data_IF_392265844951
#
_entry.id   IF_392265844951
#
_cell.length_a   1.000
_cell.length_b   1.000
_cell.length_c   1.000
_cell.angle_alpha   90.00
_cell.angle_beta   90.00
_cell.angle_gamma   90.00
#
_symmetry.space_group_name_H-M   'P 1'
#
loop_
_entity.id
_entity.type
_entity.pdbx_description
1 polymer ?
#
# COMPACT_ATOMS: atom_id res chain seq x y z
N UNK A 1 26.89 0.46 -7.72
CA UNK A 1 26.45 0.61 -6.30
C UNK A 1 26.04 -0.32 -4.98
N UNK A 2 26.66 -1.03 -4.13
CA UNK A 2 26.35 -1.74 -3.01
C UNK A 2 25.01 -1.00 -2.38
N UNK A 3 23.97 -1.63 -2.44
CA UNK A 3 22.70 -1.55 -1.77
C UNK A 3 23.13 -1.87 -0.20
N UNK A 4 23.73 -2.38 0.25
CA UNK A 4 24.07 -2.69 1.91
C UNK A 4 24.65 -1.32 2.34
N UNK A 5 25.12 -0.12 1.81
CA UNK A 5 25.22 0.80 2.34
C UNK A 5 24.23 1.51 2.71
N UNK A 6 23.00 1.34 1.80
CA UNK A 6 21.70 1.98 2.15
C UNK A 6 21.43 1.33 3.64
N UNK A 7 21.12 0.05 3.39
CA UNK A 7 20.43 -1.05 4.42
C UNK A 7 20.90 -0.67 5.51
N UNK A 8 22.60 -0.14 5.78
CA UNK A 8 23.50 -0.02 7.19
C UNK A 8 23.06 1.16 7.25
N UNK A 9 22.83 2.16 6.38
CA UNK A 9 22.92 3.43 7.08
C UNK A 9 21.60 3.58 7.42
N UNK A 10 19.88 3.15 7.28
CA UNK A 10 18.91 3.02 7.32
C UNK A 10 18.92 1.88 9.04
N UNK A 11 19.93 1.07 9.43
CA UNK A 11 19.94 0.75 10.60
C UNK A 11 20.83 1.81 11.78
N UNK A 12 21.76 2.20 11.01
CA UNK A 12 22.23 3.90 12.43
C UNK A 12 21.08 4.54 12.41
N UNK A 13 20.37 4.73 11.90
CA UNK A 13 19.78 5.95 11.88
C UNK A 13 18.02 5.60 12.70
N UNK A 14 17.81 4.24 12.69
CA UNK A 14 16.91 3.46 13.75
C UNK A 14 17.69 3.18 15.19
N UNK A 15 18.91 3.16 14.97
CA UNK A 15 19.73 3.08 16.42
C UNK A 15 20.35 4.82 16.61
N UNK A 16 19.14 5.87 16.17
CA UNK A 16 19.56 7.23 16.75
C UNK A 16 21.43 7.91 16.78
N UNK A 17 22.02 7.02 15.66
CA UNK A 17 23.43 7.31 15.04
C UNK A 17 24.04 8.12 14.44
N UNK A 18 23.44 9.39 14.31
CA UNK A 18 23.62 10.05 13.23
C UNK A 18 24.69 10.28 12.44
N UNK A 19 25.70 10.60 13.28
CA UNK A 19 26.96 10.82 13.21
C UNK A 19 27.81 9.38 11.92
N UNK A 20 27.67 8.26 12.66
CA UNK A 20 27.91 6.80 12.10
C UNK A 20 27.20 6.68 10.55
N UNK A 21 25.93 6.90 10.69
CA UNK A 21 25.10 6.73 9.20
C UNK A 21 24.99 7.86 8.77
N UNK A 22 25.95 9.64 8.62
CA UNK A 22 26.24 10.34 7.89
C UNK A 22 27.45 9.55 7.47
N UNK A 23 28.81 8.92 8.14
CA UNK A 23 29.50 8.50 7.00
C UNK A 23 29.57 7.82 6.52
N UNK A 24 28.67 6.38 7.00
CA UNK A 24 28.40 5.56 6.15
C UNK A 24 27.70 5.50 5.01
N UNK A 25 26.70 6.97 4.65
CA UNK A 25 26.30 7.12 3.54
C UNK A 25 27.01 7.72 2.52
N UNK A 26 27.74 8.54 3.06
CA UNK A 26 28.83 9.38 1.76
C UNK A 26 29.32 8.80 0.45
N UNK A 27 29.64 7.19 0.72
CA UNK A 27 30.20 6.87 -0.38
C UNK A 27 29.18 6.82 -1.77
N UNK A 28 27.72 6.75 -1.14
CA UNK A 28 26.69 6.78 -1.99
C UNK A 28 26.42 7.68 -3.15
N UNK A 29 27.23 8.99 -2.53
CA UNK A 29 26.95 10.28 -3.74
C UNK A 29 28.01 10.58 -4.99
N UNK A 30 29.33 9.42 -4.85
CA UNK A 30 30.01 9.17 -6.09
C UNK A 30 29.12 9.20 -6.81
N UNK A 31 28.36 8.58 -7.26
CA UNK A 31 27.52 7.79 -8.16
C UNK A 31 26.60 8.99 -9.12
N UNK A 32 26.98 9.65 -9.84
CA UNK A 32 26.14 10.36 -10.77
C UNK A 32 24.53 10.41 -10.51
N UNK A 33 24.24 9.08 -10.74
CA UNK A 33 22.84 8.94 -10.44
C UNK A 33 22.10 9.19 -9.50
N UNK A 34 23.02 9.75 -8.34
CA UNK A 34 22.65 10.24 -7.26
C UNK A 34 23.01 11.79 -6.55
N UNK A 35 23.23 12.68 -7.72
CA UNK A 35 23.86 13.75 -7.88
C UNK A 35 22.86 14.85 -6.98
N UNK A 36 21.24 14.71 -6.87
CA UNK A 36 20.50 15.54 -5.97
C UNK A 36 21.09 14.93 -4.75
N UNK A 37 21.18 13.76 -4.13
CA UNK A 37 21.33 13.03 -2.87
C UNK A 37 22.65 14.37 -2.23
N UNK A 38 23.79 14.03 -3.24
CA UNK A 38 25.11 14.87 -2.18
C UNK A 38 24.78 16.41 -1.80
N UNK A 39 23.77 17.40 -2.50
CA UNK A 39 23.48 18.67 -1.84
C UNK A 39 22.77 18.43 -0.47
N UNK A 40 22.03 17.58 -0.80
CA UNK A 40 21.25 17.23 0.69
C UNK A 40 21.96 16.65 2.15
N UNK A 41 22.39 15.64 1.15
CA UNK A 41 23.68 15.45 2.46
C UNK A 41 24.03 16.31 2.76
N UNK A 42 25.07 17.00 2.33
CA UNK A 42 26.29 18.23 2.80
C UNK A 42 25.73 19.03 3.66
N UNK A 43 24.43 19.51 3.08
CA UNK A 43 23.64 20.23 4.16
C UNK A 43 23.23 19.80 5.77
N UNK A 44 22.64 18.26 5.31
CA UNK A 44 23.09 17.45 6.65
C UNK A 44 23.93 17.47 7.69
N UNK A 45 24.87 17.83 7.04
CA UNK A 45 26.08 17.16 7.68
C UNK A 45 26.46 18.77 8.18
N UNK A 46 26.62 19.75 7.77
CA UNK A 46 26.68 20.93 7.93
C UNK A 46 26.15 21.46 9.40
N UNK A 47 24.82 21.10 9.31
CA UNK A 47 23.68 21.17 10.02
C UNK A 47 24.09 20.77 11.31
N UNK A 48 25.10 19.32 11.38
CA UNK A 48 25.09 18.36 12.85
C UNK A 48 26.74 18.99 13.03
N UNK A 49 27.79 19.31 12.25
CA UNK A 49 28.52 19.89 13.04
C UNK A 49 28.39 21.23 13.49
N UNK A 50 27.33 22.19 13.12
CA UNK A 50 27.50 23.02 13.79
C UNK A 50 26.28 22.93 15.53
N UNK A 51 25.45 22.28 14.91
CA UNK A 51 25.04 21.29 17.05
C UNK A 51 26.04 20.66 17.21
N UNK A 52 26.80 20.00 17.11
CA UNK A 52 27.93 19.35 18.10
C UNK A 52 29.10 20.52 17.96
N UNK A 53 29.57 21.51 17.25
CA UNK A 53 29.92 22.96 17.87
C UNK A 53 29.44 23.60 18.72
N UNK A 54 27.81 23.80 19.07
CA UNK A 54 27.21 24.67 19.52
C UNK A 54 27.06 23.58 21.03
N UNK A 55 27.61 22.22 21.41
CA UNK A 55 27.05 21.78 22.29
C UNK A 55 28.95 21.25 23.05
N UNK A 56 30.16 21.30 22.05
CA UNK A 56 31.32 21.57 22.43
C UNK A 56 31.52 22.57 23.17
N UNK A 57 31.18 23.78 22.87
CA UNK A 57 30.95 25.06 23.73
C UNK A 57 30.28 25.17 24.81
N UNK A 58 29.10 24.19 25.32
CA UNK A 58 28.58 24.34 26.52
C UNK A 58 27.22 24.84 26.90
N UNK A 59 27.03 25.99 25.15
CA UNK A 59 25.60 26.24 24.78
C UNK A 59 24.40 25.42 25.59
N UNK A 60 23.62 26.00 26.47
CA UNK A 60 22.43 25.08 26.70
C UNK A 60 21.44 25.56 25.77
N UNK A 61 20.82 24.65 24.70
CA UNK A 61 19.53 24.98 24.00
C UNK A 61 18.83 24.10 24.24
N UNK A 62 17.49 24.53 24.28
CA UNK A 62 16.25 24.05 24.95
C UNK A 62 15.74 23.31 23.08
N UNK A 63 16.11 23.19 22.23
CA UNK A 63 15.87 22.80 21.06
C UNK A 63 16.94 22.01 20.76
N UNK A 64 17.82 21.71 20.93
CA UNK A 64 18.97 20.36 20.59
C UNK A 64 18.08 19.46 20.43
N UNK A 65 17.32 18.42 21.36
CA UNK A 65 16.21 17.05 20.86
C UNK A 65 15.75 17.60 19.18
N UNK A 66 15.23 18.56 19.41
CA UNK A 66 13.72 19.15 18.02
C UNK A 66 14.83 19.22 17.12
N UNK A 67 15.84 19.72 16.87
CA UNK A 67 16.82 19.65 15.96
C UNK A 67 17.93 18.48 15.44
N UNK A 68 18.01 17.87 16.27
CA UNK A 68 18.72 16.25 16.69
C UNK A 68 17.79 15.39 15.47
N UNK A 69 16.60 15.38 16.60
CA UNK A 69 15.25 14.55 15.41
C UNK A 69 14.84 15.06 14.00
N UNK A 70 15.11 15.98 13.54
CA UNK A 70 15.19 16.81 12.65
C UNK A 70 16.18 16.42 11.41
N UNK A 71 17.19 16.44 12.44
CA UNK A 71 18.62 15.83 11.18
C UNK A 71 17.89 14.52 10.55
N UNK A 72 17.75 13.66 11.70
CA UNK A 72 17.34 11.76 11.71
C UNK A 72 16.43 12.09 10.50
N UNK A 73 15.13 12.88 10.74
CA UNK A 73 14.02 12.49 9.54
C UNK A 73 14.48 12.83 8.47
N UNK A 74 15.76 14.29 8.06
CA UNK A 74 16.24 14.58 7.07
C UNK A 74 17.10 13.41 6.40
N UNK A 75 17.69 13.19 7.27
CA UNK A 75 18.56 11.93 6.82
C UNK A 75 17.84 10.40 6.70
N UNK A 76 17.02 9.77 7.40
CA UNK A 76 15.90 8.72 6.73
C UNK A 76 15.32 9.21 5.08
N UNK A 77 14.70 10.03 4.78
CA UNK A 77 14.16 10.72 3.93
C UNK A 77 15.38 10.45 2.53
N UNK A 78 16.34 11.41 3.15
CA UNK A 78 17.59 10.75 1.80
C UNK A 78 17.82 9.46 1.21
N UNK A 79 17.97 8.75 2.71
CA UNK A 79 18.45 7.17 2.82
C UNK A 79 17.33 6.70 1.79
N UNK A 80 15.83 6.85 2.05
CA UNK A 80 14.27 6.21 1.38
C UNK A 80 14.75 6.64 -0.37
N UNK A 81 15.11 8.11 -0.53
CA UNK A 81 15.09 8.33 -1.96
C UNK A 81 16.37 7.51 -2.39
N UNK A 82 17.73 7.21 -1.88
CA UNK A 82 18.63 6.70 -2.38
C UNK A 82 18.30 5.45 -2.77
N UNK A 83 17.59 4.41 -1.80
CA UNK A 83 16.98 3.42 -2.16
C UNK A 83 16.10 3.22 -3.39
N UNK A 84 15.12 4.13 -3.25
CA UNK A 84 14.46 4.06 -4.97
C UNK A 84 15.14 4.22 -5.86
N UNK A 85 16.57 4.92 -5.78
CA UNK A 85 17.11 5.47 -6.84
C UNK A 85 17.98 4.17 -7.11
N UNK A 86 18.35 3.49 -6.24
CA UNK A 86 18.73 2.05 -6.35
C UNK A 86 17.80 0.52 -6.92
N UNK A 87 16.36 0.91 -6.81
CA UNK A 87 15.67 -0.19 -7.23
C UNK A 87 15.31 0.72 -8.13
N UNK A 88 15.32 1.40 -8.70
CA UNK A 88 14.92 1.64 -10.50
C UNK A 88 16.30 1.66 -11.45
N UNK A 89 17.64 1.77 -10.81
CA UNK A 89 18.33 1.11 -11.56
C UNK A 89 18.91 -0.44 -11.44
N UNK A 90 18.38 -1.07 -10.73
CA UNK A 90 18.93 -2.68 -10.40
C UNK A 90 17.80 -3.19 -10.65
N UNK A 91 16.68 -3.13 -10.25
CA UNK A 91 15.04 -4.06 -11.01
C UNK A 91 14.63 -3.26 -12.08
N UNK A 92 14.60 -4.46 -12.98
CA UNK A 92 13.65 -3.86 -14.61
C UNK A 92 12.28 -3.91 -14.25
N UNK A 93 11.64 -3.95 -13.47
CA UNK A 93 10.04 -3.45 -13.28
C UNK A 93 10.40 -2.26 -13.02
N UNK A 94 10.87 -2.09 -12.07
CA UNK A 94 11.14 -0.59 -11.41
C UNK A 94 11.82 0.38 -12.49
N UNK A 95 12.66 0.13 -13.23
CA UNK A 95 12.93 0.69 -14.03
C UNK A 95 12.44 1.02 -15.30
N UNK A 96 11.53 -0.04 -16.01
CA UNK A 96 10.37 0.20 -16.78
C UNK A 96 9.55 1.13 -16.60
N UNK A 97 8.96 0.81 -15.12
CA UNK A 97 7.62 1.80 -14.49
C UNK A 97 8.11 3.56 -14.46
N UNK A 98 9.46 3.88 -14.08
CA UNK A 98 9.84 4.78 -13.98
C UNK A 98 10.54 5.78 -15.24
N UNK A 99 10.38 4.60 -16.78
CA UNK A 99 10.30 5.24 -17.37
C UNK A 99 9.34 5.57 -18.49
N UNK A 100 8.06 4.81 -18.24
CA UNK A 100 6.60 4.98 -18.56
C UNK A 100 6.36 6.35 -17.96
N UNK A 101 6.38 6.57 -16.55
CA UNK A 101 6.32 8.02 -15.78
C UNK A 101 7.27 9.04 -16.46
N UNK A 102 7.89 8.84 -16.77
CA UNK A 102 8.90 10.17 -17.37
C UNK A 102 8.45 10.56 -18.99
N UNK A 103 8.21 9.32 -19.46
CA UNK A 103 7.77 9.55 -20.51
C UNK A 103 6.26 9.94 -20.92
N UNK A 104 5.62 9.69 -19.69
CA UNK A 104 4.21 10.41 -19.48
C UNK A 104 3.76 11.80 -19.34
N UNK A 105 5.04 12.22 -18.51
CA UNK A 105 5.07 14.03 -18.13
C UNK A 105 3.84 14.42 -17.69
N UNK A 106 3.05 13.92 -17.02
CA UNK A 106 1.84 14.38 -16.47
C UNK A 106 1.96 14.98 -15.76
N UNK A 107 1.50 16.13 -15.83
CA UNK A 107 1.47 17.37 -14.76
C UNK A 107 -0.22 16.85 -13.70
N UNK A 108 -0.18 17.73 -12.50
CA UNK A 108 -1.20 17.72 -11.62
C UNK A 108 -2.66 18.03 -12.22
N UNK A 109 -1.82 19.30 -12.57
CA UNK A 109 -3.61 20.23 -13.08
C UNK A 109 -4.11 19.38 -14.75
N UNK A 110 -3.41 18.66 -15.21
CA UNK A 110 -3.78 17.68 -16.26
C UNK A 110 -4.28 16.68 -15.94
N UNK A 111 -3.67 15.95 -15.14
CA UNK A 111 -4.20 14.74 -13.85
C UNK A 111 -5.41 14.98 -13.86
N UNK A 112 -5.61 15.91 -12.68
CA UNK A 112 -6.95 16.63 -12.27
C UNK A 112 -8.42 16.34 -13.10
N UNK A 113 -8.11 17.54 -14.30
CA UNK A 113 -8.71 17.90 -15.07
C UNK A 113 -9.43 16.50 -16.06
N UNK A 114 -8.32 15.19 -16.54
CA UNK A 114 -8.36 14.40 -17.13
C UNK A 114 -9.23 13.45 -16.29
N UNK A 115 -9.03 13.34 -14.92
CA UNK A 115 -10.23 12.49 -13.50
C UNK A 115 -11.66 13.01 -14.21
N UNK A 116 -11.75 14.43 -14.08
CA UNK A 116 -13.08 15.34 -13.99
C UNK A 116 -13.94 14.88 -14.83
N UNK A 117 -12.97 15.24 -16.44
CA UNK A 117 -13.38 14.74 -17.82
C UNK A 117 -13.73 13.74 -17.95
N UNK A 118 -13.24 12.52 -17.33
CA UNK A 118 -14.28 11.13 -17.49
C UNK A 118 -15.26 10.89 -17.03
N UNK A 119 -15.40 11.41 -15.73
CA UNK A 119 -16.72 11.41 -14.90
C UNK A 119 -17.81 12.10 -15.84
N UNK A 120 -17.22 13.02 -16.45
CA UNK A 120 -18.43 13.72 -16.94
C UNK A 120 -18.36 12.92 -18.50
N UNK A 121 -17.66 12.97 -18.87
CA UNK A 121 -17.78 11.84 -20.47
C UNK A 121 -18.63 10.75 -19.94
N UNK A 122 -18.45 9.82 -18.82
CA UNK A 122 -19.46 8.98 -18.59
C UNK A 122 -20.97 9.18 -18.56
N UNK A 123 -21.64 10.30 -17.64
CA UNK A 123 -22.48 10.99 -17.81
C UNK A 123 -23.00 11.01 -18.54
N UNK A 124 -22.56 11.73 -19.86
CA UNK A 124 -23.20 11.85 -21.38
C UNK A 124 -23.27 10.92 -21.74
N UNK A 125 -22.33 9.45 -21.66
CA UNK A 125 -22.66 8.12 -22.46
C UNK A 125 -23.91 7.71 -21.79
N UNK A 126 -24.21 7.87 -20.37
CA UNK A 126 -25.61 7.20 -19.79
C UNK A 126 -26.62 7.74 -20.15
N UNK A 127 -26.78 9.41 -20.89
CA UNK A 127 -27.49 10.02 -21.40
C UNK A 127 -28.19 9.75 -22.88
N UNK A 128 -26.94 9.46 -23.47
CA UNK A 128 -27.37 9.24 -24.92
C UNK A 128 -27.18 7.68 -25.13
N UNK A 129 -27.76 7.16 -26.41
CA UNK A 129 -27.67 5.97 -27.11
C UNK A 129 -26.40 5.97 -27.92
N UNK A 130 -25.15 5.90 -27.85
CA UNK A 130 -23.93 6.58 -27.63
C UNK A 130 -23.25 4.80 -28.39
N UNK A 131 -22.42 5.31 -29.25
CA UNK A 131 -21.80 4.01 -30.34
C UNK A 131 -20.66 3.31 -29.45
N UNK A 132 -20.33 2.38 -29.35
CA UNK A 132 -20.16 1.28 -29.02
C UNK A 132 -17.97 1.69 -29.29
N UNK A 133 -18.21 2.13 -30.12
CA UNK A 133 -16.66 2.46 -30.02
C UNK A 133 -16.26 3.75 -29.04
N UNK A 134 -17.50 5.04 -29.07
CA UNK A 134 -16.69 6.26 -28.47
C UNK A 134 -16.67 5.72 -26.59
N UNK A 135 -17.66 4.64 -26.06
CA UNK A 135 -17.29 4.37 -25.30
C UNK A 135 -16.07 3.52 -24.88
N UNK A 136 -15.87 2.69 -26.04
CA UNK A 136 -14.23 1.91 -25.46
C UNK A 136 -13.41 3.44 -25.67
N UNK A 137 -12.99 3.77 -26.15
CA UNK A 137 -12.10 5.23 -26.42
C UNK A 137 -11.52 5.70 -25.23
N UNK A 138 -12.94 6.94 -24.72
CA UNK A 138 -13.21 6.76 -23.11
C UNK A 138 -12.41 5.92 -22.14
N UNK A 139 -12.98 5.02 -21.89
CA UNK A 139 -12.43 4.08 -21.23
C UNK A 139 -11.19 3.25 -21.10
N UNK A 140 -10.75 3.35 -22.29
CA UNK A 140 -9.41 3.06 -22.66
C UNK A 140 -8.41 4.36 -21.97
N UNK A 141 -8.70 5.78 -22.79
CA UNK A 141 -7.89 6.70 -22.12
C UNK A 141 -7.86 6.98 -20.73
N UNK A 142 -8.99 6.08 -20.03
CA UNK A 142 -9.24 6.40 -18.69
C UNK A 142 -8.05 5.66 -17.79
N UNK A 143 -7.89 4.18 -18.73
CA UNK A 143 -6.88 2.64 -17.90
C UNK A 143 -5.89 3.79 -18.15
N UNK A 144 -5.78 4.55 -19.11
CA UNK A 144 -4.15 4.69 -19.97
C UNK A 144 -3.85 5.89 -18.83
N UNK A 145 -4.51 6.85 -17.89
CA UNK A 145 -4.44 7.60 -17.06
C UNK A 145 -3.84 7.41 -15.96
N UNK A 146 -5.16 6.13 -15.51
CA UNK A 146 -4.79 5.43 -14.11
C UNK A 146 -3.98 4.67 -14.32
N UNK A 147 -3.18 3.93 -14.88
CA UNK A 147 -2.02 3.63 -14.78
C UNK A 147 -0.79 4.49 -14.66
N UNK A 148 -0.85 5.39 -15.60
CA UNK A 148 0.07 6.49 -15.05
C UNK A 148 0.14 7.00 -13.89
N UNK A 149 -0.90 7.05 -13.39
CA UNK A 149 -0.96 7.65 -11.99
C UNK A 149 -0.41 6.89 -11.04
N UNK A 150 -1.23 5.19 -10.96
CA UNK A 150 -0.85 4.28 -10.23
C UNK A 150 1.00 3.95 -10.94
N UNK A 151 1.47 4.29 -11.43
CA UNK A 151 3.16 4.14 -11.39
C UNK A 151 3.81 5.50 -10.86
N UNK A 152 3.30 6.72 -11.29
CA UNK A 152 3.77 8.15 -10.62
C UNK A 152 3.90 7.50 -8.86
N UNK A 153 2.85 7.36 -8.69
CA UNK A 153 2.69 7.06 -6.83
C UNK A 153 3.95 5.54 -6.56
N UNK A 154 3.74 4.86 -6.72
CA UNK A 154 4.32 3.86 -6.81
C UNK A 154 5.50 3.92 -6.97
N UNK A 155 6.36 4.75 -7.71
CA UNK A 155 7.75 5.06 -8.14
C UNK A 155 8.05 6.19 -7.26
N UNK A 156 7.53 7.00 -6.69
CA UNK A 156 7.61 8.45 -5.90
C UNK A 156 9.09 7.94 -4.92
N UNK A 157 9.61 9.17 -5.09
CA UNK A 157 10.54 9.83 -3.90
C UNK A 157 9.90 9.91 -3.15
N UNK A 158 10.48 10.05 -1.81
CA UNK A 158 9.93 11.11 -0.22
C UNK A 158 9.11 11.80 -0.91
N UNK A 159 7.60 12.02 -0.38
CA UNK A 159 6.78 13.29 -0.76
C UNK A 159 7.24 14.52 0.13
N UNK A 160 6.88 15.82 -0.92
CA UNK A 160 6.63 17.13 -0.01
C UNK A 160 5.59 17.08 0.85
N UNK A 161 5.50 18.44 1.19
CA UNK A 161 3.72 18.72 1.47
C UNK A 161 3.18 19.14 0.38
N UNK A 162 3.42 19.65 -0.50
CA UNK A 162 2.61 19.89 -1.59
C UNK A 162 1.89 18.72 -2.05
N UNK A 163 2.73 17.99 -2.33
CA UNK A 163 2.20 16.53 -3.23
C UNK A 163 1.75 15.88 -1.86
N UNK A 164 1.54 15.63 -0.94
CA UNK A 164 0.53 14.77 0.15
C UNK A 164 -0.62 16.30 -0.16
N UNK A 165 -0.50 16.96 -0.10
CA UNK A 165 -1.50 18.39 0.36
C UNK A 165 -2.51 17.63 -1.34
N UNK A 166 -1.80 17.77 -2.31
CA UNK A 166 -2.44 17.66 -3.70
C UNK A 166 -3.09 16.55 -3.79
N UNK A 167 -2.65 14.80 -3.83
CA UNK A 167 -3.34 13.76 -3.49
C UNK A 167 -4.00 13.55 -2.98
N UNK A 168 -4.03 13.99 -1.15
CA UNK A 168 -5.31 14.16 -0.22
C UNK A 168 -6.36 14.83 -0.84
N UNK A 169 -6.37 16.37 -1.75
CA UNK A 169 -7.39 16.80 -2.22
C UNK A 169 -8.22 16.16 -3.08
N UNK A 170 -7.34 15.53 -3.96
CA UNK A 170 -7.64 14.96 -4.70
C UNK A 170 -8.73 13.68 -4.68
N UNK A 171 -8.09 12.90 -3.73
CA UNK A 171 -8.82 11.28 -3.41
C UNK A 171 -9.68 11.79 -2.53
N UNK A 172 -10.26 12.86 -2.22
CA UNK A 172 -11.49 13.46 -1.18
C UNK A 172 -12.43 14.18 -1.86
N UNK A 173 -11.99 14.27 -3.27
CA UNK A 173 -12.65 15.23 -4.44
C UNK A 173 -14.13 14.41 -4.34
N UNK A 174 -15.36 14.59 -4.89
CA UNK A 174 -16.61 14.14 -5.22
C UNK A 174 -16.09 14.22 -6.80
N UNK A 175 -15.45 15.22 -7.61
CA UNK A 175 -15.61 15.17 -8.76
C UNK A 175 -14.71 14.50 -9.50
N UNK A 176 -14.32 13.40 -8.65
CA UNK A 176 -13.82 11.85 -9.55
C UNK A 176 -14.13 10.93 -9.31
N UNK A 177 -13.82 9.95 -9.81
CA UNK A 177 -14.05 8.43 -9.65
C UNK A 177 -13.72 8.09 -8.24
N UNK A 178 -14.82 7.49 -7.79
CA UNK A 178 -14.26 6.88 -6.24
C UNK A 178 -13.42 5.51 -6.79
N UNK A 179 -13.81 4.87 -7.92
CA UNK A 179 -12.93 3.34 -7.83
C UNK A 179 -11.13 4.33 -8.47
N UNK A 180 -11.19 5.27 -8.76
CA UNK A 180 -10.06 5.95 -8.75
C UNK A 180 -9.35 6.67 -7.95
N UNK A 181 -10.01 7.26 -6.76
CA UNK A 181 -9.72 7.68 -5.28
C UNK A 181 -9.40 5.99 -4.52
N UNK A 182 -10.18 4.59 -4.50
CA UNK A 182 -9.74 3.53 -4.19
C UNK A 182 -8.43 3.30 -4.68
N UNK A 183 -8.14 3.06 -6.11
CA UNK A 183 -6.75 2.75 -6.89
C UNK A 183 -5.65 3.65 -6.37
N UNK A 184 -5.66 4.66 -6.42
CA UNK A 184 -5.00 5.81 -5.72
C UNK A 184 -4.58 5.28 -4.50
N UNK A 185 -5.44 5.34 -3.25
CA UNK A 185 -5.12 5.09 -2.13
C UNK A 185 -4.35 3.38 -1.39
N UNK A 186 -4.48 2.27 -2.87
CA UNK A 186 -4.01 1.21 -3.10
C UNK A 186 -2.48 1.64 -3.94
N UNK A 187 -2.31 2.10 -4.63
CA UNK A 187 -0.76 2.89 -4.99
C UNK A 187 -0.09 3.52 -3.96
N UNK A 188 -0.92 4.37 -2.80
CA UNK A 188 -0.16 5.22 -1.41
C UNK A 188 0.56 4.14 -0.68
N UNK A 189 -0.61 2.96 -0.19
CA UNK A 189 -0.49 1.78 0.45
C UNK A 189 0.68 1.11 0.23
N UNK A 190 1.08 0.33 -0.97
CA UNK A 190 1.77 -0.29 -1.61
C UNK A 190 3.00 0.61 -2.00
N UNK A 191 3.37 1.61 -1.85
CA UNK A 191 4.68 2.68 -1.87
C UNK A 191 5.02 2.61 -0.60
N UNK A 192 3.91 3.06 0.43
CA UNK A 192 4.49 3.57 1.78
C UNK A 192 4.91 2.05 2.65
N UNK A 193 4.43 0.90 2.47
CA UNK A 193 4.68 -0.16 2.56
C UNK A 193 6.11 -0.70 2.29
N UNK A 194 6.78 -0.42 0.63
CA UNK A 194 7.83 -0.72 0.53
C UNK A 194 8.93 0.43 1.06
N UNK A 195 8.47 1.56 1.30
CA UNK A 195 9.74 2.55 1.50
C UNK A 195 8.52 3.55 2.63
N UNK A 196 8.78 3.68 3.74
CA UNK A 196 8.14 4.38 4.88
C UNK A 196 7.96 5.78 4.75
N UNK A 197 6.90 6.61 4.52
CA UNK A 197 7.19 8.10 4.43
C UNK A 197 5.96 7.88 5.07
N UNK A 198 6.23 9.23 6.20
CA UNK A 198 5.47 9.89 6.84
C UNK A 198 4.38 10.72 6.61
N UNK A 199 4.22 11.33 5.33
CA UNK A 199 3.53 12.42 4.90
C UNK A 199 2.33 11.17 3.98
N UNK A 200 3.29 10.48 3.17
CA UNK A 200 1.86 9.05 2.63
C UNK A 200 1.60 8.77 4.06
N UNK A 201 2.13 8.31 4.91
CA UNK A 201 1.22 7.65 6.19
C UNK A 201 0.31 8.72 7.12
N UNK A 202 0.41 9.92 7.16
CA UNK A 202 -0.85 10.89 7.56
C UNK A 202 -1.57 10.84 6.46
N UNK A 203 -1.09 10.60 5.26
CA UNK A 203 -2.09 10.74 4.08
C UNK A 203 -3.24 10.04 4.11
N UNK A 204 -3.25 8.85 4.28
CA UNK A 204 -3.83 7.60 4.55
C UNK A 204 -4.61 7.41 5.86
N UNK A 205 -4.67 8.07 7.10
CA UNK A 205 -5.35 8.15 7.70
C UNK A 205 -5.67 9.20 7.92
N UNK A 206 -5.46 10.76 7.01
CA UNK A 206 -6.29 11.36 7.31
C UNK A 206 -7.61 11.25 5.69
N UNK A 207 -7.49 10.26 4.81
CA UNK A 207 -8.45 9.83 3.67
C UNK A 207 -9.12 8.88 4.69
N UNK A 208 -8.74 7.90 5.43
CA UNK A 208 -9.86 7.26 6.40
C UNK A 208 -10.58 8.04 7.05
N UNK A 209 -10.34 9.35 7.88
CA UNK A 209 -11.25 9.87 8.76
C UNK A 209 -12.10 10.43 7.56
N UNK A 210 -11.99 10.95 6.48
CA UNK A 210 -12.63 12.24 6.09
C UNK A 210 -13.33 11.54 4.74
N UNK A 211 -13.29 10.69 4.31
CA UNK A 211 -13.93 9.80 3.15
C UNK A 211 -15.01 9.84 3.40
N UNK A 212 -16.17 9.62 2.60
CA UNK A 212 -17.36 8.93 2.91
C UNK A 212 -17.74 7.54 2.52
N UNK A 213 -16.81 7.92 1.30
CA UNK A 213 -17.03 6.51 1.02
C UNK A 213 -16.33 5.23 1.05
N UNK A 214 -17.04 3.89 1.74
CA UNK A 214 -16.71 2.92 2.81
C UNK A 214 -15.51 2.39 1.64
N UNK A 215 -15.31 2.00 0.51
CA UNK A 215 -14.58 1.13 -0.19
C UNK A 215 -12.93 1.78 -0.15
N UNK A 216 -13.04 3.09 -0.14
CA UNK A 216 -11.91 4.25 -0.11
C UNK A 216 -11.55 3.94 1.41
N UNK A 217 -12.40 4.57 2.01
CA UNK A 217 -11.98 4.11 4.13
C UNK A 217 -11.51 2.99 4.19
N UNK A 218 -12.12 1.94 3.71
CA UNK A 218 -11.09 0.39 4.57
C UNK A 218 -10.01 0.59 3.42
N UNK A 219 -10.10 0.65 2.03
CA UNK A 219 -8.22 0.50 1.83
C UNK A 219 -7.85 1.51 2.22
N UNK A 220 -7.52 2.51 3.01
CA UNK A 220 -6.72 3.42 3.72
C UNK A 220 -6.47 3.37 5.32
N UNK A 221 -7.66 2.34 5.46
CA UNK A 221 -7.33 1.71 6.84
C UNK A 221 -6.69 0.54 7.05
N UNK A 222 -6.36 -0.21 6.13
CA UNK A 222 -5.69 -1.53 5.53
C UNK A 222 -4.06 -0.83 5.49
N UNK A 223 -4.01 0.42 4.51
CA UNK A 223 -2.91 0.63 3.99
C UNK A 223 -2.51 1.77 5.22
N UNK A 224 -2.72 2.15 5.99
CA UNK A 224 -2.04 2.54 7.10
C UNK A 224 -1.48 2.04 8.33
N UNK A 225 -2.38 0.70 8.48
CA UNK A 225 -2.04 -0.08 9.79
C UNK A 225 -1.04 -1.65 8.73
N UNK A 226 -1.28 -1.38 7.67
CA UNK A 226 0.32 -2.61 7.13
C UNK A 226 1.32 -1.23 6.72
N UNK A 227 1.35 -0.03 6.90
CA UNK A 227 2.59 0.75 6.47
C UNK A 227 3.16 1.07 7.73
N UNK A 228 2.19 0.37 9.19
CA UNK A 228 3.19 0.66 9.84
C UNK A 228 4.55 -0.20 10.83
N UNK A 229 5.75 -0.02 10.01
CA UNK A 229 6.67 -1.07 10.01
C UNK A 229 7.99 -0.04 10.60
N UNK A 230 8.35 -0.15 12.05
CA UNK A 230 9.92 -0.25 12.07
C UNK A 230 10.71 1.33 11.94
N UNK A 231 9.72 2.50 12.17
CA UNK A 231 10.09 3.52 12.02
C UNK A 231 9.72 4.58 13.40
N UNK A 232 9.14 4.11 14.55
CA UNK A 232 8.97 4.73 15.46
C UNK A 232 9.93 5.67 16.58
N UNK A 233 11.35 5.26 16.31
CA UNK A 233 12.34 5.92 16.77
C UNK A 233 12.84 7.07 15.92
N UNK A 234 12.39 7.18 14.69
CA UNK A 234 13.01 8.15 13.77
C UNK A 234 11.59 9.05 13.65
N UNK A 235 10.17 8.87 13.80
CA UNK A 235 9.32 9.35 13.82
C UNK A 235 8.72 9.23 15.00
N UNK A 236 8.90 10.08 16.14
CA UNK A 236 8.26 10.06 17.79
C UNK A 236 6.76 10.32 17.97
N UNK A 237 6.08 11.15 16.42
CA UNK A 237 4.71 11.60 16.02
C UNK A 237 4.03 10.56 15.94
N UNK A 238 4.48 8.90 15.16
CA UNK A 238 3.49 7.77 15.31
C UNK A 238 2.87 7.45 16.90
N UNK A 239 3.44 7.45 17.59
CA UNK A 239 2.65 7.04 18.72
C UNK A 239 1.51 8.04 19.09
N UNK A 240 1.93 9.45 18.83
CA UNK A 240 0.26 10.16 19.06
C UNK A 240 -0.57 9.40 17.80
N UNK A 241 0.06 9.71 16.78
CA UNK A 241 -1.05 9.56 15.18
C UNK A 241 -1.75 7.58 15.76
N UNK A 242 -1.32 6.76 16.14
CA UNK A 242 -1.30 5.61 16.47
C UNK A 242 -2.69 5.60 17.76
N UNK A 243 -2.00 6.37 18.84
CA UNK A 243 -2.90 6.10 19.86
C UNK A 243 -4.56 7.20 19.89
N UNK A 244 -4.22 8.23 18.49
CA UNK A 244 -4.77 9.45 18.60
C UNK A 244 -5.92 8.50 18.03
N UNK A 245 -5.83 7.45 17.22
CA UNK A 245 -6.53 6.62 16.35
C UNK A 245 -7.20 5.85 17.12
N UNK A 246 -6.60 4.98 17.87
CA UNK A 246 -7.29 3.86 18.62
C UNK A 246 -7.74 4.30 20.01
N UNK A 247 -8.00 5.46 19.86
CA UNK A 247 -8.63 6.00 21.32
C UNK A 247 -10.61 5.80 20.66
N UNK A 248 -10.49 5.50 19.53
CA UNK A 248 -12.02 5.57 18.75
C UNK A 248 -12.39 3.74 19.06
N UNK A 249 -13.08 3.84 19.75
CA UNK A 249 -13.13 2.38 19.96
C UNK A 249 -13.65 1.75 18.77
N UNK A 250 -14.71 2.52 17.66
CA UNK A 250 -14.73 1.66 16.29
C UNK A 250 -13.51 1.45 15.28
N UNK A 251 -12.30 2.42 15.28
CA UNK A 251 -11.44 2.33 14.52
C UNK A 251 -10.55 1.25 14.98
N UNK A 252 -10.66 0.87 16.49
CA UNK A 252 -9.65 -0.38 17.59
C UNK A 252 -10.56 -1.87 16.75
N UNK A 253 -12.10 -1.67 16.69
CA UNK A 253 -12.94 -2.82 16.14
C UNK A 253 -12.64 -3.38 14.63
N UNK A 254 -12.48 -2.07 13.89
CA UNK A 254 -11.91 -2.81 12.36
C UNK A 254 -10.52 -2.77 12.18
N UNK A 255 -9.61 -2.20 12.91
CA UNK A 255 -8.16 -2.87 13.16
C UNK A 255 -8.21 -4.54 13.80
N UNK A 256 -9.50 -5.03 14.96
CA UNK A 256 -8.96 -6.35 14.95
C UNK A 256 -9.89 -7.25 14.00
N UNK A 257 -11.02 -6.74 13.00
CA UNK A 257 -11.63 -7.28 11.89
C UNK A 257 -10.44 -7.52 10.96
N UNK A 258 -9.70 -6.67 10.42
CA UNK A 258 -8.50 -6.38 9.39
C UNK A 258 -7.53 -8.01 10.54
N UNK A 259 -7.38 -7.58 11.23
CA UNK A 259 -6.09 -8.55 11.73
C UNK A 259 -6.57 -10.22 11.81
N UNK A 260 -7.89 -10.54 12.39
CA UNK A 260 -8.40 -11.54 11.50
C UNK A 260 -8.42 -12.01 10.28
N UNK A 261 -9.39 -11.17 9.64
CA UNK A 261 -9.29 -11.54 8.37
C UNK A 261 -7.72 -11.93 7.90
N UNK A 262 -6.82 -10.93 8.13
CA UNK A 262 -5.64 -11.48 7.48
C UNK A 262 -4.82 -13.03 7.71
N UNK A 263 -5.38 -13.23 9.50
CA UNK A 263 -5.02 -14.60 9.97
C UNK A 263 -6.16 -15.75 9.46
N UNK A 264 -7.15 -15.41 8.59
CA UNK A 264 -7.86 -16.44 7.88
C UNK A 264 -7.14 -16.65 6.61
N UNK A 265 -6.88 -15.43 6.11
CA UNK A 265 -6.51 -15.53 4.67
C UNK A 265 -4.68 -16.05 4.28
N UNK A 266 -4.23 -16.37 5.56
CA UNK A 266 -3.11 -16.87 5.69
C UNK A 266 -3.15 -18.67 5.39
N UNK A 267 -4.48 -18.86 5.84
CA UNK A 267 -4.63 -20.73 5.52
C UNK A 267 -5.59 -20.51 4.55
N UNK A 268 -6.10 -19.88 4.04
CA UNK A 268 -7.02 -19.76 2.48
C UNK A 268 -6.59 -20.97 1.37
N UNK A 269 -5.46 -20.77 1.22
CA UNK A 269 -5.01 -22.22 -0.10
C UNK A 269 -5.03 -23.11 0.68
N UNK A 270 -4.48 -23.45 1.70
CA UNK A 270 -4.43 -24.62 2.37
C UNK A 270 -5.73 -25.36 2.62
N UNK A 271 -6.67 -24.26 3.13
CA UNK A 271 -8.51 -24.54 3.52
C UNK A 271 -9.15 -24.82 1.99
N UNK A 272 -8.59 -24.19 0.73
CA UNK A 272 -9.34 -24.42 -0.39
C UNK A 272 -9.13 -25.77 -0.65
N UNK A 273 -7.60 -26.03 -0.61
CA UNK A 273 -7.35 -27.24 -0.81
C UNK A 273 -7.79 -28.67 -0.63
N UNK A 274 -8.06 -28.43 1.05
CA UNK A 274 -8.83 -29.51 1.83
C UNK A 274 -10.17 -29.64 1.40
N UNK A 275 -10.95 -28.08 0.97
CA UNK A 275 -12.49 -28.59 0.58
C UNK A 275 -12.24 -28.84 -0.69
N UNK A 276 -11.14 -28.54 -1.72
CA UNK A 276 -11.36 -29.55 -3.31
C UNK A 276 -10.82 -31.47 -3.37
N UNK A 277 -9.98 -31.52 -2.10
CA UNK A 277 -9.48 -32.91 -2.38
C UNK A 277 -10.61 -33.78 -1.68
N UNK A 278 -10.34 -33.21 0.00
CA UNK A 278 -11.41 -34.30 1.16
C UNK A 278 -12.81 -33.51 1.01
N UNK A 279 -13.35 -32.70 0.98
CA UNK A 279 -14.70 -32.08 1.40
C UNK A 279 -15.72 -32.41 0.33
N UNK A 280 -15.84 -31.80 -0.66
CA UNK A 280 -16.49 -31.96 -2.00
C UNK A 280 -16.49 -33.17 -2.54
N UNK A 281 -15.73 -34.23 -2.44
CA UNK A 281 -15.52 -35.62 -2.69
C UNK A 281 -16.49 -36.58 -2.06
N UNK A 282 -16.09 -36.09 -0.88
CA UNK A 282 -16.80 -36.80 -0.24
C UNK A 282 -18.48 -36.73 0.06
N UNK A 283 -18.62 -35.27 0.10
CA UNK A 283 -20.13 -34.86 0.01
C UNK A 283 -20.43 -35.74 -0.77
N UNK A 284 -19.88 -35.72 -2.39
CA UNK A 284 -20.72 -36.14 -3.49
C UNK A 284 -20.74 -37.55 -3.54
N UNK A 285 -19.34 -38.50 -2.92
CA UNK A 285 -19.62 -39.76 -2.58
C UNK A 285 -20.94 -40.05 -1.35
N UNK A 286 -20.93 -39.53 -0.52
CA UNK A 286 -21.82 -40.19 0.51
C UNK A 286 -23.10 -39.41 0.64
N UNK A 287 -23.45 -38.64 0.07
CA UNK A 287 -24.72 -37.91 -0.49
C UNK A 287 -25.59 -37.75 -1.67
N UNK A 288 -26.87 -37.91 -1.67
CA UNK A 288 -27.35 -37.95 -3.23
C UNK A 288 -28.22 -36.09 -3.47
N UNK A 289 -26.38 -35.81 -3.66
CA UNK A 289 -26.35 -34.62 -3.93
C UNK A 289 -25.31 -34.40 -5.47
N UNK A 290 -25.98 -33.42 -6.66
CA UNK A 290 -25.88 -33.10 -7.83
C UNK A 290 -25.42 -31.70 -7.77
N UNK A 291 -23.62 -31.15 -8.02
CA UNK A 291 -23.54 -29.95 -8.27
C UNK A 291 -23.56 -29.24 -9.94
N UNK A 292 -24.94 -28.71 -10.05
CA UNK A 292 -25.01 -28.42 -11.12
C UNK A 292 -23.91 -26.25 -11.25
N UNK A 293 -24.62 -26.20 -12.47
CA UNK A 293 -23.81 -24.58 -12.64
C UNK A 293 -24.46 -23.33 -11.71
N UNK A 294 -26.06 -23.66 -11.61
CA UNK A 294 -27.15 -22.89 -10.72
C UNK A 294 -27.22 -23.04 -9.03
N UNK A 295 -26.56 -24.86 -8.53
CA UNK A 295 -26.47 -24.81 -7.45
C UNK A 295 -26.46 -26.10 -6.99
N UNK A 296 -26.68 -27.18 -5.68
CA UNK A 296 -26.38 -28.13 -5.55
C UNK A 296 -28.15 -28.33 -5.39
N UNK A 297 -28.14 -29.75 -6.21
CA UNK A 297 -29.61 -30.14 -6.45
C UNK A 297 -29.87 -31.86 -5.62
N UNK A 298 -30.64 -32.19 -4.93
CA UNK A 298 -30.65 -33.37 -4.49
C UNK A 298 -31.32 -34.27 -5.44
N UNK A 299 -30.57 -35.54 -5.43
CA UNK A 299 -31.16 -36.53 -6.52
C UNK A 299 -32.46 -37.83 -5.42
N UNK A 300 -33.20 -37.90 -6.54
CA UNK A 300 -34.47 -38.67 -6.03
C UNK A 300 -33.57 -39.59 -5.70
N UNK A 301 -34.10 -40.35 -4.09
CA UNK A 301 -33.59 -41.95 -4.10
C UNK A 301 -33.70 -42.80 -4.64
N UNK A 302 -32.74 -43.65 -5.52
CA UNK A 302 -33.53 -44.46 -6.15
C UNK A 302 -34.11 -45.98 -5.36
N UNK A 303 -35.26 -46.21 -4.88
CA UNK A 303 -36.06 -47.25 -4.28
C UNK A 303 -35.66 -48.74 -4.33
N UNK A 304 -34.76 -48.92 -5.79
CA UNK A 304 -34.12 -50.40 -5.97
C UNK A 304 -32.51 -50.17 -5.53
N UNK A 305 -32.19 -49.49 -4.98
CA UNK A 305 -30.43 -49.31 -4.50
C UNK A 305 -30.97 -49.61 -3.10
N UNK A 306 -31.99 -49.93 -2.14
CA UNK A 306 -32.34 -50.52 -1.11
C UNK A 306 -32.50 -51.77 -0.85
N UNK A 307 -33.52 -52.48 -2.33
CA UNK A 307 -33.45 -53.18 -2.45
C UNK A 307 -32.22 -54.17 -3.15
N UNK A 308 -31.31 -54.11 -3.29
CA UNK A 308 -30.37 -54.08 -3.71
C UNK A 308 -28.64 -54.76 -2.72
N UNK A 309 -28.52 -53.87 -2.16
CA UNK A 309 -27.83 -53.50 -1.37
C UNK A 309 -28.46 -52.69 -0.09
N UNK A 310 -28.62 -53.68 0.79
CA UNK A 310 -29.54 -52.89 1.71
C UNK A 310 -28.58 -52.75 3.25
N UNK A 311 -26.86 -52.78 2.95
CA UNK A 311 -25.93 -52.70 3.83
C UNK A 311 -25.50 -51.65 3.59
N UNK A 312 -25.69 -50.69 2.62
CA UNK A 312 -24.56 -49.70 1.72
C UNK A 312 -24.75 -48.70 2.52
N UNK A 313 -26.09 -48.15 3.18
CA UNK A 313 -26.41 -46.93 3.65
C UNK A 313 -25.23 -46.93 5.39
N UNK A 314 -25.45 -48.35 5.83
CA UNK A 314 -24.82 -48.19 7.04
C UNK A 314 -23.38 -48.42 7.24
N UNK A 315 -22.81 -48.86 5.77
CA UNK A 315 -21.33 -48.89 5.31
C UNK A 315 -20.76 -47.39 5.18
N UNK A 316 -21.53 -46.68 4.25
CA UNK A 316 -21.49 -45.37 4.19
C UNK A 316 -21.09 -44.50 5.08
N UNK A 317 -21.91 -44.67 6.39
CA UNK A 317 -21.85 -43.98 7.41
C UNK A 317 -21.17 -44.52 8.45
N UNK A 318 -20.36 -45.78 8.57
CA UNK A 318 -19.11 -46.20 9.24
C UNK A 318 -17.47 -45.42 8.59
N UNK A 319 -17.69 -45.20 7.02
CA UNK A 319 -17.02 -44.50 6.83
C UNK A 319 -16.74 -42.97 7.12
N UNK A 320 -18.00 -42.23 7.33
CA UNK A 320 -17.65 -40.75 7.47
C UNK A 320 -17.58 -40.60 8.74
N UNK A 321 -17.84 -41.72 9.81
CA UNK A 321 -17.24 -41.70 11.31
C UNK A 321 -16.01 -41.38 11.85
N UNK A 322 -15.13 -42.69 10.69
CA UNK A 322 -13.93 -42.46 10.91
C UNK A 322 -13.22 -41.31 10.61
#
# INVERSE_FOLDING_TARGET
MDRTIIINTASCIRKKQLGEALDTIRPVTSDRAYGGIYDRLDRIRDDYELLKNYMLQGYNDPQRDTLYQDLLRRLHRLTSDADMIWMIQNDATMSATYSRVRNASLSEDVMKARMEDFVSEVAMLQLNETETQQQQDIYQRHHELMSAVFDMISVSMQWSRHEAEFYTSLMLSPTIDTNDAALMVSAVSLSCMTHFDMRKFCMLEQVYRETKDERVRQRALVGWALSLHGNREVYTELTDHITAMCNDEEVARQLLEMQMQMYFCMNAEKDNDEIQRDIIPNLLKHNNFEITRLGIIEKEEDPMQDILNPDATDKAMDEVER
#
